data_IF_383967165415
#
_entry.id   IF_383967165415
#
_cell.length_a   1.000
_cell.length_b   1.000
_cell.length_c   1.000
_cell.angle_alpha   90.00
_cell.angle_beta   90.00
_cell.angle_gamma   90.00
#
_symmetry.space_group_name_H-M   'P 1'
#
loop_
_entity.id
_entity.type
_entity.pdbx_description
1 polymer ?
#
# COMPACT_ATOMS: atom_id res chain seq x y z
N UNK A 1 -23.91 22.84 -34.05
CA UNK A 1 -24.67 21.72 -32.87
C UNK A 1 -23.30 20.56 -33.18
N UNK A 2 -23.24 19.61 -32.30
CA UNK A 2 -22.32 18.73 -32.09
C UNK A 2 -20.96 19.05 -32.06
N UNK A 3 -19.74 18.45 -31.48
CA UNK A 3 -19.80 17.96 -30.12
C UNK A 3 -18.44 18.38 -29.35
N UNK A 4 -18.21 19.05 -28.49
CA UNK A 4 -16.54 18.69 -27.82
C UNK A 4 -16.13 17.60 -27.63
N UNK A 5 -15.41 16.78 -28.10
CA UNK A 5 -14.74 15.78 -27.71
C UNK A 5 -13.79 16.22 -26.39
N UNK A 6 -14.55 16.21 -25.30
CA UNK A 6 -13.90 16.11 -24.15
C UNK A 6 -13.03 14.70 -24.19
N UNK A 7 -11.68 15.35 -24.33
CA UNK A 7 -10.26 14.29 -24.38
C UNK A 7 -10.51 13.63 -22.98
N UNK A 8 -10.94 12.19 -22.67
CA UNK A 8 -11.27 11.77 -21.26
C UNK A 8 -9.73 11.64 -20.99
N UNK A 9 -9.26 12.53 -20.26
CA UNK A 9 -7.99 12.03 -19.53
C UNK A 9 -8.73 10.45 -19.01
N UNK A 10 -8.51 9.17 -19.69
CA UNK A 10 -8.11 8.06 -19.07
C UNK A 10 -7.03 8.27 -17.99
N UNK A 11 -7.39 8.11 -16.63
CA UNK A 11 -6.38 8.12 -15.36
C UNK A 11 -5.61 6.59 -15.89
N UNK A 12 -4.42 6.83 -16.33
CA UNK A 12 -3.54 5.52 -16.52
C UNK A 12 -3.38 5.35 -15.14
N UNK A 13 -4.37 4.34 -14.89
CA UNK A 13 -3.93 3.44 -13.47
C UNK A 13 -2.70 2.16 -13.72
N UNK A 14 -1.76 2.25 -13.28
CA UNK A 14 -0.60 1.17 -13.58
C UNK A 14 -1.42 0.72 -12.36
N UNK A 15 -1.33 -1.04 -12.46
CA UNK A 15 -1.74 -1.73 -11.68
C UNK A 15 -0.81 -2.44 -10.89
N UNK A 16 -1.22 -2.14 -9.62
CA UNK A 16 -0.76 -2.76 -8.27
C UNK A 16 -0.01 -4.03 -8.38
N UNK A 17 0.99 -4.15 -8.72
CA UNK A 17 1.32 -5.73 -8.87
C UNK A 17 1.13 -6.72 -7.53
N UNK A 18 1.16 -5.78 -6.29
CA UNK A 18 0.93 -6.70 -5.38
C UNK A 18 0.39 -6.08 -4.25
N UNK A 19 -0.94 -6.57 -3.25
CA UNK A 19 -1.48 -6.03 -2.31
C UNK A 19 -0.58 -6.34 -0.74
N UNK A 20 -0.98 -5.62 0.57
CA UNK A 20 -0.30 -6.33 1.58
C UNK A 20 -2.21 -6.25 2.65
N UNK A 21 -2.17 -7.37 3.48
CA UNK A 21 -2.53 -7.49 4.39
C UNK A 21 -1.78 -7.40 5.64
N UNK A 22 -2.70 -6.61 6.65
CA UNK A 22 -1.71 -6.27 7.93
C UNK A 22 -3.16 -6.67 8.49
N UNK A 23 -2.70 -7.85 9.74
CA UNK A 23 -3.22 -7.99 10.71
C UNK A 23 -3.00 -7.55 12.12
N UNK A 24 -3.79 -6.89 13.06
CA UNK A 24 -3.84 -6.30 14.16
C UNK A 24 -5.33 -6.51 15.30
N UNK A 25 -5.07 -6.42 16.66
CA UNK A 25 -6.03 -6.80 17.39
C UNK A 25 -7.49 -6.80 16.80
N UNK A 26 -7.70 -5.43 15.85
CA UNK A 26 -9.32 -4.91 15.51
C UNK A 26 -9.45 -5.75 14.34
N UNK A 27 -8.97 -6.13 13.68
CA UNK A 27 -9.38 -6.87 12.52
C UNK A 27 -7.96 -7.00 11.03
N UNK A 28 -8.70 -7.69 10.11
CA UNK A 28 -7.49 -7.69 9.04
C UNK A 28 -7.92 -6.04 7.93
N UNK A 29 -6.64 -5.83 7.40
CA UNK A 29 -6.27 -4.25 6.47
C UNK A 29 -5.46 -4.40 5.27
N UNK A 30 -6.38 -4.08 4.32
CA UNK A 30 -6.10 -4.25 2.83
C UNK A 30 -4.78 -2.78 2.77
N UNK A 31 -3.81 -3.04 2.48
CA UNK A 31 -2.46 -1.88 2.39
C UNK A 31 -2.22 -1.96 1.21
N UNK A 32 -2.42 -0.80 0.55
CA UNK A 32 -1.71 -0.69 -0.78
C UNK A 32 -0.54 0.21 -0.75
N UNK A 33 0.64 -0.60 -1.27
CA UNK A 33 1.90 -0.59 -1.36
C UNK A 33 1.80 1.03 -2.26
N UNK A 34 2.47 1.96 -1.96
CA UNK A 34 3.29 3.23 -2.69
C UNK A 34 4.74 2.81 -2.75
N UNK A 35 5.67 2.90 -1.90
CA UNK A 35 6.54 2.92 -1.79
C UNK A 35 7.21 1.68 -1.21
N UNK A 36 9.00 1.05 -2.05
CA UNK A 36 9.37 0.29 -1.29
C UNK A 36 11.48 0.94 -1.29
N UNK A 37 11.59 1.20 0.01
CA UNK A 37 13.11 1.71 0.02
C UNK A 37 13.63 0.82 1.14
N UNK A 38 15.01 -0.16 0.26
CA UNK A 38 15.55 -1.43 1.09
C UNK A 38 14.80 -2.02 1.67
N UNK A 39 14.20 -2.07 2.92
CA UNK A 39 13.86 -3.41 3.72
C UNK A 39 12.32 -2.67 3.71
N UNK A 40 12.07 -1.49 3.74
CA UNK A 40 10.99 -0.68 3.66
C UNK A 40 9.86 -0.55 3.17
N UNK A 41 8.67 -0.49 3.38
CA UNK A 41 7.95 -0.63 2.32
C UNK A 41 6.77 0.35 2.95
N UNK A 42 6.11 1.39 2.28
CA UNK A 42 5.29 2.45 2.35
C UNK A 42 4.03 2.42 1.47
N UNK A 43 2.60 2.68 2.30
CA UNK A 43 1.46 2.13 2.10
C UNK A 43 0.54 2.76 2.68
N UNK A 44 -0.41 2.58 1.98
CA UNK A 44 -2.13 3.49 2.31
C UNK A 44 -2.62 2.08 3.13
N UNK A 45 -3.66 2.26 3.84
CA UNK A 45 -3.82 1.54 4.53
C UNK A 45 -5.46 2.09 5.28
N UNK A 46 -6.63 1.22 5.94
CA UNK A 46 -7.62 2.15 6.59
C UNK A 46 -7.24 2.80 8.17
N UNK A 47 -7.61 3.73 8.12
CA UNK A 47 -6.88 4.71 9.40
C UNK A 47 -7.66 3.87 11.36
N UNK A 48 -8.83 3.06 10.51
CA UNK A 48 -9.18 1.83 11.97
C UNK A 48 -7.88 0.45 12.26
N UNK A 49 -7.34 0.79 11.52
CA UNK A 49 -5.82 0.21 11.68
C UNK A 49 -5.49 0.40 13.46
N UNK A 50 -5.55 0.02 14.38
CA UNK A 50 -5.56 0.87 15.76
C UNK A 50 -3.62 0.31 15.79
N UNK A 51 -3.06 -0.44 15.43
CA UNK A 51 -1.02 -0.60 15.70
C UNK A 51 -0.72 1.23 15.11
N UNK A 52 0.06 1.48 15.95
CA UNK A 52 1.25 2.57 16.00
C UNK A 52 2.53 2.42 15.79
N UNK A 53 2.94 3.33 15.49
CA UNK A 53 4.58 3.89 15.37
C UNK A 53 5.83 2.60 16.70
N UNK A 54 6.60 1.79 16.31
CA UNK A 54 6.83 0.94 17.25
C UNK A 54 6.35 -0.53 17.36
N UNK A 55 5.26 -0.59 16.73
CA UNK A 55 4.50 -2.00 17.31
C UNK A 55 4.86 -2.90 16.42
N UNK A 56 4.87 -4.32 16.23
CA UNK A 56 5.02 -5.55 15.64
C UNK A 56 3.48 -5.81 15.21
N UNK A 57 3.32 -5.94 13.34
CA UNK A 57 2.60 -6.03 12.66
C UNK A 57 2.64 -7.69 12.24
N UNK A 58 1.90 -8.39 12.21
CA UNK A 58 2.05 -10.03 11.23
C UNK A 58 0.92 -9.03 9.95
N UNK A 59 1.28 -9.92 8.59
CA UNK A 59 0.74 -9.48 7.63
C UNK A 59 1.33 -10.54 6.38
N UNK A 60 0.71 -10.38 4.87
CA UNK A 60 0.63 -11.30 3.98
C UNK A 60 1.30 -10.40 3.00
N UNK A 61 1.76 -10.64 1.99
CA UNK A 61 2.16 -10.27 0.29
C UNK A 61 1.42 -10.88 -0.37
N UNK A 62 0.89 -10.38 -1.47
CA UNK A 62 0.09 -10.78 -2.23
C UNK A 62 0.14 -10.39 -3.81
N UNK A 63 0.76 -11.20 -4.40
CA UNK A 63 1.15 -10.97 -6.07
C UNK A 63 -0.73 -10.83 -6.79
N UNK A 64 -1.07 -9.94 -7.18
CA UNK A 64 -2.21 -9.58 -8.09
C UNK A 64 -2.20 -10.58 -9.11
N UNK A 65 -1.23 -10.58 -10.00
CA UNK A 65 -0.63 -11.47 -11.30
C UNK A 65 -0.08 -12.88 -11.02
N UNK A 66 0.87 -12.62 -9.82
CA UNK A 66 1.80 -13.67 -9.50
C UNK A 66 1.03 -14.70 -8.49
N UNK A 67 0.66 -15.86 -8.72
CA UNK A 67 0.71 -16.84 -7.75
C UNK A 67 1.57 -17.03 -6.77
N UNK A 68 2.57 -16.03 -6.81
CA UNK A 68 3.22 -15.86 -5.33
C UNK A 68 2.51 -14.85 -4.61
N UNK A 69 3.15 -15.29 -2.90
CA UNK A 69 2.61 -14.91 -1.61
C UNK A 69 4.03 -14.82 -0.93
N UNK A 70 3.94 -14.50 0.64
CA UNK A 70 4.78 -14.33 1.34
C UNK A 70 4.19 -14.04 2.56
N UNK A 71 4.14 -14.74 3.97
CA UNK A 71 3.96 -13.70 5.29
C UNK A 71 5.01 -13.47 5.47
N UNK A 72 4.81 -12.70 6.30
CA UNK A 72 5.79 -11.20 7.09
C UNK A 72 5.57 -10.81 8.92
N UNK A 73 6.61 -10.88 9.06
CA UNK A 73 6.67 -10.29 10.89
C UNK A 73 7.72 -8.87 10.73
N UNK A 74 6.44 -7.51 10.54
CA UNK A 74 7.52 -6.33 10.03
C UNK A 74 6.96 -5.45 11.65
N UNK A 75 7.66 -4.19 11.45
CA UNK A 75 7.51 -3.43 12.50
C UNK A 75 7.02 -2.00 11.90
N UNK A 76 6.16 -1.12 12.73
CA UNK A 76 5.37 -0.22 11.96
C UNK A 76 6.35 0.83 12.91
N UNK A 77 7.25 1.47 11.68
CA UNK A 77 8.16 2.90 11.60
C UNK A 77 7.74 3.96 11.61
N UNK A 78 6.63 4.28 10.81
CA UNK A 78 5.87 5.35 10.96
C UNK A 78 4.80 5.25 10.79
N UNK A 79 3.90 6.38 11.10
CA UNK A 79 2.31 6.24 10.82
C UNK A 79 2.22 7.71 10.38
N UNK A 80 1.41 8.22 9.66
CA UNK A 80 0.79 9.45 9.03
C UNK A 80 -0.67 9.41 9.02
N UNK A 81 -0.76 9.67 9.73
CA UNK A 81 -2.13 10.40 9.13
C UNK A 81 -2.79 11.93 8.31
N UNK A 82 -2.23 12.13 7.05
CA UNK A 82 -1.98 13.23 6.78
C UNK A 82 -3.57 13.40 6.27
N UNK A 83 -3.82 14.44 6.72
CA UNK A 83 -4.85 15.27 6.61
C UNK A 83 -4.86 16.05 5.31
N UNK A 84 -5.20 15.71 4.12
CA UNK A 84 -4.76 16.52 3.13
C UNK A 84 -6.40 17.32 2.55
N UNK A 85 -6.61 18.06 2.45
CA UNK A 85 -8.12 18.95 1.68
C UNK A 85 -8.75 18.08 0.53
N UNK A 86 -8.87 16.72 0.78
CA UNK A 86 -9.78 15.61 -0.58
C UNK A 86 -10.79 15.37 0.22
N UNK A 87 -11.87 15.27 0.31
CA UNK A 87 -12.92 14.67 0.86
C UNK A 87 -13.15 12.84 0.55
N UNK A 88 -12.21 12.57 -0.36
CA UNK A 88 -12.27 11.29 -0.54
C UNK A 88 -10.95 10.31 -0.02
N UNK A 89 -10.02 11.04 0.63
CA UNK A 89 -9.02 10.36 1.33
C UNK A 89 -9.44 10.32 2.69
N UNK A 90 -10.41 10.47 3.29
CA UNK A 90 -11.00 10.91 4.82
C UNK A 90 -10.67 9.91 5.39
N UNK A 91 -10.49 8.40 5.43
CA UNK A 91 -10.16 7.05 5.46
C UNK A 91 -9.31 6.40 5.38
N UNK A 92 -8.24 7.11 5.37
CA UNK A 92 -6.56 6.28 4.92
C UNK A 92 -5.72 7.37 5.77
N UNK A 93 -4.68 6.36 6.50
CA UNK A 93 -3.26 6.80 6.65
C UNK A 93 -2.21 6.12 5.79
N UNK A 94 -1.42 6.84 6.30
CA UNK A 94 0.29 5.81 5.64
C UNK A 94 0.98 5.76 6.71
N UNK A 95 1.62 4.28 6.25
CA UNK A 95 2.40 3.48 7.04
C UNK A 95 3.89 3.66 6.33
N UNK A 96 4.62 3.30 6.72
CA UNK A 96 6.25 3.18 6.67
C UNK A 96 6.50 1.30 7.50
N UNK A 97 6.57 0.41 6.59
CA UNK A 97 6.89 -0.79 7.54
C UNK A 97 8.26 -1.55 7.26
N UNK A 98 9.28 -1.71 7.96
CA UNK A 98 10.15 -2.29 8.37
C UNK A 98 10.33 -4.01 8.27
N UNK A 99 10.54 -4.62 7.35
CA UNK A 99 10.23 -6.34 7.51
C UNK A 99 11.82 -6.80 6.65
N UNK A 100 11.95 -7.97 7.68
CA UNK A 100 13.14 -8.45 7.14
C UNK A 100 13.28 -9.66 6.22
N UNK A 101 11.73 -10.13 5.70
CA UNK A 101 11.26 -10.90 5.09
C UNK A 101 11.22 -10.25 3.54
N UNK A 102 12.48 -10.53 2.49
CA UNK A 102 12.34 -10.71 1.59
C UNK A 102 10.97 -11.00 0.50
N UNK A 103 10.84 -10.08 -0.59
CA UNK A 103 9.93 -9.25 -1.71
C UNK A 103 9.92 -11.14 -2.52
N UNK A 104 8.95 -11.50 -2.92
CA UNK A 104 9.16 -12.80 -3.97
C UNK A 104 9.46 -12.69 -5.11
N UNK A 105 10.47 -13.00 -5.83
CA UNK A 105 11.09 -12.39 -6.92
C UNK A 105 10.22 -11.46 -8.09
N UNK A 106 8.91 -12.58 -8.28
CA UNK A 106 7.74 -12.13 -8.95
C UNK A 106 6.84 -10.88 -8.96
N UNK A 107 7.22 -10.29 -7.30
CA UNK A 107 6.36 -9.10 -6.62
C UNK A 107 7.52 -8.26 -6.85
N UNK A 108 7.36 -7.25 -7.59
CA UNK A 108 8.31 -6.11 -7.68
C UNK A 108 7.64 -4.71 -7.97
N UNK A 109 8.14 -3.38 -7.11
CA UNK A 109 7.55 -2.00 -7.21
C UNK A 109 8.19 -2.27 -8.57
N UNK A 110 7.68 -1.56 -9.86
CA UNK A 110 8.03 -0.52 -10.42
C UNK A 110 8.49 0.55 -10.01
N UNK A 111 9.57 0.64 -10.43
CA UNK A 111 9.95 2.38 -10.31
C UNK A 111 9.74 3.20 -11.66
N UNK A 112 8.46 3.68 -11.80
CA UNK A 112 8.52 5.07 -13.07
C UNK A 112 9.32 5.64 -13.39
N UNK A 113 10.05 4.97 -14.05
CA UNK A 113 11.09 6.02 -14.95
C UNK A 113 10.37 7.50 -15.25
N UNK A 114 10.60 8.25 -14.93
CA UNK A 114 10.30 9.62 -15.54
C UNK A 114 11.05 10.11 -16.35
#
# INVERSE_FOLDING_TARGET
>A
MMNSEKKILRSIYYPRKFYIELMDPTGVFIGTPSQLIDNRIKLSVDRKLSSVEGDTIHGGIYGVKSRESCTFVGRIVSRSDAFGHSRLLDHSCVLELETEEFLPPGIRMVEESF
#
